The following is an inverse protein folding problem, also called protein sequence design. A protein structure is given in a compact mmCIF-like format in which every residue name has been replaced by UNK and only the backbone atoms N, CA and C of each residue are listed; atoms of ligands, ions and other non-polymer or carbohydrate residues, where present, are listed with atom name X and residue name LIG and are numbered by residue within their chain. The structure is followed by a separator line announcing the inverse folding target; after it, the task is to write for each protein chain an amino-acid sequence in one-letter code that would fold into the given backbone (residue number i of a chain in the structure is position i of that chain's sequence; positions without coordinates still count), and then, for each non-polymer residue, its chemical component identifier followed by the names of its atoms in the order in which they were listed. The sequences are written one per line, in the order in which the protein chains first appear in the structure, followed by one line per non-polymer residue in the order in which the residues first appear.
data_IF_558033822973
#
_entry.id   IF_558033822973
#
_cell.length_a   1.000
_cell.length_b   1.000
_cell.length_c   1.000
_cell.angle_alpha   90.00
_cell.angle_beta   90.00
_cell.angle_gamma   90.00
#
_symmetry.space_group_name_H-M   'P 1'
#
loop_
_entity.id
_entity.type
_entity.pdbx_description
1 polymer ?
#
# COMPACT_ATOMS: atom_id res chain seq x y z
N UNK A 1 3.64 -20.79 -13.43
CA UNK A 1 3.13 -19.37 -14.05
C UNK A 1 3.01 -18.09 -13.37
N UNK A 2 3.32 -17.18 -13.40
CA UNK A 2 3.13 -15.35 -12.79
C UNK A 2 1.43 -15.87 -12.02
N UNK A 3 1.41 -15.29 -10.46
CA UNK A 3 0.01 -15.16 -10.03
C UNK A 3 0.00 -14.00 -10.35
N UNK A 4 -0.96 -13.91 -11.34
CA UNK A 4 -1.55 -12.02 -11.48
C UNK A 4 -2.38 -11.09 -11.18
N UNK A 5 -2.64 -10.43 -10.82
CA UNK A 5 -3.42 -9.84 -9.70
C UNK A 5 -3.67 -8.32 -10.10
N UNK A 6 -5.13 -7.81 -10.78
CA UNK A 6 -5.51 -6.72 -11.68
C UNK A 6 -5.67 -5.52 -10.01
N UNK A 7 -4.98 -4.54 -10.50
CA UNK A 7 -4.82 -3.58 -9.80
C UNK A 7 -5.72 -1.75 -9.93
N UNK A 8 -6.69 -1.62 -9.67
CA UNK A 8 -7.36 -0.31 -10.09
C UNK A 8 -6.98 0.78 -9.26
N UNK A 9 -6.46 1.85 -9.95
CA UNK A 9 -5.91 2.80 -9.19
C UNK A 9 -7.03 3.97 -8.94
N UNK A 10 -7.40 4.68 -8.01
CA UNK A 10 -8.36 5.76 -7.99
C UNK A 10 -7.57 6.97 -7.38
N UNK A 11 -7.44 7.92 -8.23
CA UNK A 11 -6.55 8.98 -7.86
C UNK A 11 -7.29 9.84 -7.09
N UNK A 12 -7.88 10.60 -5.68
CA UNK A 12 -8.71 10.71 -4.79
C UNK A 12 -8.03 12.52 -4.76
N UNK A 13 -8.86 13.35 -4.82
CA UNK A 13 -8.92 14.91 -4.57
C UNK A 13 -9.66 15.22 -3.77
N UNK A 14 -8.95 15.37 -2.26
CA UNK A 14 -9.78 15.92 -1.46
C UNK A 14 -10.54 17.34 -1.62
N UNK A 15 -11.78 17.68 -1.68
CA UNK A 15 -12.50 18.92 -1.18
C UNK A 15 -12.83 19.53 0.26
N UNK A 16 -12.36 20.70 0.11
CA UNK A 16 -12.20 21.33 1.47
C UNK A 16 -13.24 22.63 1.38
N UNK A 17 -13.85 23.66 2.33
CA UNK A 17 -13.97 24.66 2.27
C UNK A 17 -14.43 25.35 0.47
N UNK A 18 -15.51 24.54 0.23
CA UNK A 18 -15.74 24.88 -1.16
C UNK A 18 -14.90 24.69 -2.69
N UNK A 19 -13.73 24.35 -2.04
CA UNK A 19 -12.80 24.01 -3.46
C UNK A 19 -11.63 22.90 -2.82
N UNK A 20 -11.25 22.27 -4.28
CA UNK A 20 -10.54 20.95 -4.89
C UNK A 20 -9.55 21.71 -3.73
N UNK A 21 -8.65 20.97 -2.96
CA UNK A 21 -7.22 20.55 -2.56
C UNK A 21 -5.99 20.07 -4.15
N UNK A 22 -4.92 20.92 -3.42
CA UNK A 22 -3.99 20.17 -4.51
C UNK A 22 -3.47 18.74 -4.55
N UNK A 23 -3.27 18.20 -5.80
CA UNK A 23 -3.02 16.90 -6.74
C UNK A 23 -2.07 16.50 -7.02
N UNK A 24 -0.93 16.05 -6.75
CA UNK A 24 0.46 15.97 -7.32
C UNK A 24 -0.07 14.32 -7.73
N UNK A 25 -1.04 13.30 -7.32
CA UNK A 25 -0.73 12.30 -8.42
C UNK A 25 -1.48 12.41 -9.92
N UNK A 26 -0.28 12.09 -10.76
CA UNK A 26 -0.71 12.08 -12.24
C UNK A 26 -1.04 10.49 -12.84
N UNK A 27 -1.68 9.92 -13.70
CA UNK A 27 -2.28 8.51 -14.04
C UNK A 27 -0.36 8.07 -14.37
N UNK A 28 0.13 9.09 -14.78
CA UNK A 28 1.76 8.75 -15.53
C UNK A 28 2.25 7.81 -14.14
N UNK A 29 2.05 8.84 -12.94
CA UNK A 29 3.05 8.82 -11.77
C UNK A 29 2.31 7.25 -11.01
N UNK A 30 1.28 7.59 -11.24
CA UNK A 30 0.40 6.16 -10.40
C UNK A 30 0.90 5.07 -11.19
N UNK A 31 1.18 4.96 -12.59
CA UNK A 31 0.64 3.69 -12.93
C UNK A 31 2.21 3.65 -12.72
N UNK A 32 3.16 4.24 -12.69
CA UNK A 32 4.77 3.71 -12.27
C UNK A 32 5.28 3.22 -11.54
N UNK A 33 4.43 3.98 -10.18
CA UNK A 33 4.68 3.47 -8.88
C UNK A 33 3.92 1.47 -8.48
N UNK A 34 2.98 1.35 -9.47
CA UNK A 34 2.29 0.90 -9.50
C UNK A 34 3.57 -0.14 -10.23
N UNK A 35 3.71 0.04 -11.35
CA UNK A 35 4.77 -1.13 -11.65
C UNK A 35 6.01 -1.45 -10.95
N UNK A 36 6.74 -0.62 -10.60
CA UNK A 36 7.60 -0.06 -10.02
C UNK A 36 7.05 -1.24 -8.14
N UNK A 37 6.17 -0.96 -8.20
CA UNK A 37 5.79 -1.88 -6.90
C UNK A 37 5.99 -3.34 -6.60
N UNK A 38 5.55 -3.54 -8.05
CA UNK A 38 4.96 -4.78 -8.69
C UNK A 38 5.86 -5.54 -8.96
N UNK A 39 6.93 -5.16 -9.29
CA UNK A 39 8.12 -5.62 -10.07
C UNK A 39 9.44 -5.80 -8.62
N UNK A 40 9.10 -5.20 -7.41
CA UNK A 40 9.74 -5.47 -6.54
C UNK A 40 9.11 -6.85 -5.97
N UNK A 41 7.79 -7.02 -5.53
CA UNK A 41 6.94 -8.33 -5.21
C UNK A 41 7.45 -9.23 -6.08
N UNK A 42 7.16 -8.84 -7.49
CA UNK A 42 7.32 -9.93 -8.06
C UNK A 42 8.72 -10.79 -8.29
N UNK A 43 9.79 -9.75 -8.31
CA UNK A 43 11.36 -10.41 -8.04
C UNK A 43 11.26 -11.63 -7.13
N UNK A 44 10.68 -11.93 -6.43
CA UNK A 44 10.67 -12.77 -4.99
C UNK A 44 9.74 -13.78 -5.61
N UNK A 45 8.27 -13.32 -4.94
CA UNK A 45 7.31 -14.41 -5.19
C UNK A 45 6.67 -14.73 -6.31
N UNK A 46 6.72 -14.23 -7.51
CA UNK A 46 6.16 -14.36 -8.64
C UNK A 46 5.15 -14.14 -8.76
N UNK A 47 4.58 -13.16 -7.99
CA UNK A 47 3.19 -11.96 -8.15
C UNK A 47 3.16 -11.27 -8.91
N UNK A 48 2.52 -10.85 -9.54
CA UNK A 48 2.63 -9.30 -10.24
C UNK A 48 1.38 -9.04 -10.00
N UNK A 49 1.25 -7.43 -9.74
CA UNK A 49 0.00 -6.67 -9.34
C UNK A 49 0.07 -5.61 -11.17
N UNK A 50 -1.23 -6.25 -11.77
CA UNK A 50 -1.08 -5.73 -13.06
C UNK A 50 -1.93 -4.32 -13.22
N UNK A 51 -1.57 -3.34 -13.88
CA UNK A 51 -2.47 -2.11 -13.64
C UNK A 51 -3.94 -2.61 -14.63
N UNK A 52 -5.14 -2.44 -13.75
CA UNK A 52 -6.61 -2.27 -13.76
C UNK A 52 -6.77 -0.90 -14.06
N UNK A 53 -8.34 -0.65 -13.95
CA UNK A 53 -8.80 0.64 -14.37
C UNK A 53 -7.77 2.00 -13.44
N UNK A 54 -7.73 3.11 -13.88
CA UNK A 54 -7.40 4.01 -13.35
C UNK A 54 -8.22 5.36 -13.67
N UNK A 55 -8.87 5.96 -12.25
CA UNK A 55 -9.82 6.85 -11.96
C UNK A 55 -9.69 7.96 -11.54
N UNK A 56 -10.05 9.18 -11.70
CA UNK A 56 -9.82 10.60 -10.75
C UNK A 56 -11.09 10.80 -10.20
N UNK A 57 -10.97 11.23 -8.85
CA UNK A 57 -12.48 11.37 -8.12
C UNK A 57 -12.17 12.46 -7.16
N UNK A 58 -13.32 13.15 -6.47
CA UNK A 58 -12.95 14.15 -6.20
C UNK A 58 -14.36 13.93 -5.06
N UNK A 59 -13.61 13.77 -3.74
CA UNK A 59 -14.22 13.61 -2.39
C UNK A 59 -14.58 14.83 -1.38
N UNK A 60 -15.60 14.78 -0.80
CA UNK A 60 -15.84 15.28 0.22
C UNK A 60 -15.60 14.26 1.70
N UNK A 61 -14.91 14.47 2.82
CA UNK A 61 -14.55 13.92 3.78
C UNK A 61 -15.61 14.07 4.59
N UNK A 62 -16.22 12.82 5.88
CA UNK A 62 -17.44 13.23 6.51
C UNK A 62 -16.89 14.08 7.71
N UNK A 63 -17.73 14.34 8.11
CA UNK A 63 -17.70 15.52 9.28
C UNK A 63 -16.90 15.08 10.43
N UNK A 64 -16.87 13.63 10.33
CA UNK A 64 -15.83 13.42 12.05
C UNK A 64 -14.66 12.98 11.22
N UNK A 65 -14.32 13.22 10.15
CA UNK A 65 -12.79 12.62 9.68
C UNK A 65 -11.81 14.41 9.27
N UNK A 66 -10.62 14.15 9.36
CA UNK A 66 -10.00 15.07 8.50
C UNK A 66 -10.39 15.86 7.45
N UNK A 67 -10.15 17.23 7.51
CA UNK A 67 -10.78 17.39 6.19
C UNK A 67 -9.83 17.51 4.74
N UNK A 68 -9.02 18.02 5.22
CA UNK A 68 -7.39 18.32 4.29
C UNK A 68 -6.62 16.92 4.10
N UNK A 69 -6.83 16.04 4.94
CA UNK A 69 -5.59 14.99 5.33
C UNK A 69 -6.45 13.49 5.53
N UNK A 70 -6.17 12.45 4.44
CA UNK A 70 -7.09 11.19 4.91
C UNK A 70 -6.17 10.70 6.32
N UNK A 71 -7.44 10.46 7.16
CA UNK A 71 -6.97 9.86 8.49
C UNK A 71 -7.53 8.43 8.55
N UNK A 72 -7.78 7.66 9.46
CA UNK A 72 -8.42 6.41 9.97
C UNK A 72 -9.64 6.22 9.53
N UNK A 73 -10.38 7.37 9.81
CA UNK A 73 -12.10 7.27 9.71
C UNK A 73 -12.04 7.69 8.14
N UNK A 74 -11.20 8.96 7.65
CA UNK A 74 -11.63 9.01 6.06
C UNK A 74 -11.20 7.88 5.14
N UNK A 75 -9.98 7.14 5.73
CA UNK A 75 -9.20 6.11 5.15
C UNK A 75 -10.57 4.85 5.13
N UNK A 76 -11.36 4.65 5.94
CA UNK A 76 -12.75 3.99 5.86
C UNK A 76 -13.65 4.11 5.31
N UNK A 77 -14.10 5.42 5.35
CA UNK A 77 -14.85 6.13 4.51
C UNK A 77 -14.85 5.75 2.67
N UNK A 78 -13.07 6.11 2.80
CA UNK A 78 -13.00 6.09 1.31
C UNK A 78 -13.08 4.55 0.39
N UNK A 79 -12.48 3.71 1.43
CA UNK A 79 -12.28 2.14 1.21
C UNK A 79 -13.88 1.68 1.20
N UNK A 80 -15.06 1.98 2.00
CA UNK A 80 -16.62 1.54 1.38
C UNK A 80 -16.79 2.25 0.38
N UNK A 81 -16.52 3.50 -0.17
CA UNK A 81 -16.85 4.50 -1.64
C UNK A 81 -16.55 3.44 -2.59
N UNK A 82 -15.16 3.48 -2.29
CA UNK A 82 -14.22 2.65 -3.56
C UNK A 82 -13.81 1.43 -3.01
N UNK A 83 -14.57 0.28 -3.56
CA UNK A 83 -14.24 -1.16 -3.22
C UNK A 83 -13.28 -1.43 -4.38
N UNK A 84 -12.41 -2.51 -3.86
CA UNK A 84 -11.60 -3.46 -4.88
C UNK A 84 -12.92 -4.36 -5.41
N UNK A 85 -12.43 -4.23 -6.95
CA UNK A 85 -13.15 -5.38 -7.58
C UNK A 85 -12.67 -6.41 -7.68
N UNK A 86 -12.45 -7.20 -8.90
CA UNK A 86 -11.53 -8.56 -8.51
C UNK A 86 -10.50 -9.20 -8.00
N UNK A 87 -10.07 -7.89 -7.98
CA UNK A 87 -8.49 -7.89 -7.61
C UNK A 87 -8.22 -7.05 -6.21
N UNK A 88 -7.26 -5.99 -6.44
CA UNK A 88 -7.32 -5.06 -5.34
C UNK A 88 -7.38 -3.57 -6.04
N UNK A 89 -7.73 -2.23 -4.98
CA UNK A 89 -7.53 -0.77 -4.92
C UNK A 89 -6.92 -0.35 -4.16
N UNK A 90 -6.22 0.58 -4.96
CA UNK A 90 -5.13 1.55 -4.63
C UNK A 90 -5.39 2.77 -4.63
N UNK A 91 -5.90 3.40 -3.24
CA UNK A 91 -6.77 4.65 -3.02
C UNK A 91 -5.53 5.46 -3.23
N UNK A 92 -5.00 6.68 -3.97
CA UNK A 92 -3.71 7.25 -4.14
C UNK A 92 -4.68 8.98 -3.90
N UNK A 93 -3.55 9.38 -2.41
CA UNK A 93 -4.16 10.85 -2.13
C UNK A 93 -2.83 11.59 -1.70
N UNK A 94 -3.02 12.40 -2.05
CA UNK A 94 -1.74 13.27 -1.51
C UNK A 94 -1.27 13.49 0.02
N UNK A 95 -2.26 13.78 0.89
CA UNK A 95 -1.60 13.69 2.20
C UNK A 95 -2.52 12.86 2.95
N UNK A 96 -1.87 11.93 3.98
CA UNK A 96 -2.87 11.60 5.11
C UNK A 96 -2.07 11.88 6.21
N UNK A 97 -3.21 11.31 7.57
CA UNK A 97 -2.48 12.27 8.92
C UNK A 97 -2.21 10.71 9.24
N UNK A 98 -1.26 10.90 10.13
CA UNK A 98 -0.32 10.15 10.22
C UNK A 98 -0.53 8.60 9.90
N UNK A 99 0.32 8.61 8.53
CA UNK A 99 0.48 7.04 8.27
C UNK A 99 1.96 6.86 8.38
N UNK A 100 2.61 6.29 9.56
CA UNK A 100 4.47 5.85 9.73
C UNK A 100 4.85 5.23 8.91
N UNK A 101 4.43 5.25 7.90
CA UNK A 101 4.67 4.76 6.38
C UNK A 101 4.08 5.18 4.82
N UNK A 102 3.64 6.42 4.85
CA UNK A 102 3.04 6.93 4.23
C UNK A 102 1.42 6.11 3.74
N UNK A 103 1.50 4.78 4.12
CA UNK A 103 -0.09 4.44 3.26
C UNK A 103 -0.45 3.72 4.43
N UNK A 104 -1.70 3.02 4.15
CA UNK A 104 -2.83 1.92 5.21
C UNK A 104 -3.12 0.97 4.14
N UNK A 105 -3.82 -0.45 4.78
CA UNK A 105 -4.14 -1.25 4.08
C UNK A 105 -5.03 -1.99 4.85
N UNK A 106 -6.14 -2.94 4.25
CA UNK A 106 -6.85 -3.86 4.64
C UNK A 106 -7.71 -4.90 4.09
N UNK A 107 -6.69 -6.08 4.87
CA UNK A 107 -7.04 -7.53 3.64
C UNK A 107 -8.42 -7.75 3.35
N UNK A 108 -9.17 -7.17 4.67
CA UNK A 108 -10.85 -7.54 4.22
C UNK A 108 -11.64 -6.75 3.06
N UNK A 109 -11.01 -5.77 3.02
CA UNK A 109 -11.05 -4.97 1.64
C UNK A 109 -10.66 -4.96 0.47
N UNK A 110 -9.66 -5.57 0.69
CA UNK A 110 -8.41 -5.94 -1.05
C UNK A 110 -8.23 -4.23 -0.64
N UNK A 111 -8.81 -3.22 -0.20
CA UNK A 111 -8.03 -1.41 -0.37
C UNK A 111 -6.58 -1.68 0.00
N UNK A 112 -5.95 -0.51 -0.30
CA UNK A 112 -4.58 -0.07 0.03
C UNK A 112 -4.89 1.69 -0.31
N UNK A 113 -4.09 2.74 0.47
CA UNK A 113 -4.11 3.74 0.37
C UNK A 113 -2.80 4.04 0.49
N UNK A 114 -2.36 5.12 -0.38
CA UNK A 114 -1.07 5.32 -0.68
C UNK A 114 -0.92 7.13 -0.70
N UNK A 115 -0.48 7.36 0.30
CA UNK A 115 0.33 8.91 0.11
C UNK A 115 1.12 9.36 -1.14
N UNK A 116 1.04 10.78 -1.20
CA UNK A 116 1.82 11.51 -2.53
C UNK A 116 3.52 11.30 -1.74
N UNK A 117 4.59 10.25 -1.92
CA UNK A 117 5.81 10.16 -1.79
C UNK A 117 6.94 11.34 -2.14
N UNK A 118 7.78 11.38 -1.99
CA UNK A 118 9.29 12.23 -1.90
C UNK A 118 9.37 12.13 -3.64
N UNK A 119 9.60 11.01 -3.72
CA UNK A 119 9.92 10.56 -5.51
C UNK A 119 9.37 9.09 -5.85
N UNK A 120 9.41 8.62 -6.91
CA UNK A 120 8.70 7.34 -7.64
C UNK A 120 8.89 5.87 -7.00
N UNK A 121 10.55 5.88 -6.43
CA UNK A 121 10.81 4.96 -5.89
C UNK A 121 10.52 4.77 -4.80
N UNK A 122 10.66 5.65 -3.57
CA UNK A 122 10.07 6.21 -2.08
C UNK A 122 8.33 5.30 -2.13
N UNK A 123 7.62 6.03 -3.19
CA UNK A 123 6.29 5.57 -2.85
C UNK A 123 5.93 4.38 -3.72
N UNK A 124 7.18 3.86 -4.59
CA UNK A 124 6.93 2.41 -5.06
C UNK A 124 7.31 1.46 -4.07
N UNK A 125 7.78 1.56 -3.00
CA UNK A 125 8.43 0.89 -1.88
C UNK A 125 6.89 0.64 -0.83
N UNK A 126 6.79 2.15 -0.65
CA UNK A 126 5.34 2.08 0.28
C UNK A 126 3.93 1.42 -0.32
N UNK A 127 3.95 1.37 -2.00
CA UNK A 127 2.89 0.27 -2.26
C UNK A 127 2.90 -1.03 -2.42
N UNK A 128 4.62 -1.22 -2.45
CA UNK A 128 4.93 -2.94 -2.67
C UNK A 128 4.38 -3.40 -0.74
N UNK A 129 5.04 -2.52 0.10
CA UNK A 129 5.00 -2.89 1.71
C UNK A 129 3.33 -3.04 1.82
N UNK A 130 2.43 -1.91 1.16
CA UNK A 130 0.83 -2.19 1.57
C UNK A 130 0.12 -3.31 0.60
N UNK A 131 0.54 -3.65 -0.52
CA UNK A 131 0.56 -4.59 -1.41
C UNK A 131 0.81 -6.04 -0.71
N UNK A 132 1.74 -6.12 0.03
CA UNK A 132 2.39 -7.14 1.33
C UNK A 132 1.05 -7.42 2.04
N UNK A 133 0.64 -6.27 2.72
CA UNK A 133 0.02 -6.66 3.82
C UNK A 133 -1.82 -6.99 3.09
N UNK A 134 -1.90 -6.66 1.88
CA UNK A 134 -2.85 -7.83 1.35
C UNK A 134 -2.53 -9.03 0.63
N UNK A 135 -1.53 -9.75 0.70
CA UNK A 135 -0.98 -10.58 0.60
C UNK A 135 -0.81 -11.72 1.98
N UNK A 136 -1.58 -10.87 3.07
CA UNK A 136 -1.48 -11.29 4.22
C UNK A 136 -0.29 -11.06 5.02
N UNK A 137 0.65 -10.44 4.66
CA UNK A 137 2.31 -10.54 5.44
C UNK A 137 1.97 -9.47 6.41
N UNK A 138 2.20 -9.83 7.92
CA UNK A 138 1.89 -8.92 8.83
C UNK A 138 3.36 -7.76 9.14
N UNK A 139 3.63 -7.13 9.96
CA UNK A 139 4.76 -6.16 9.87
C UNK A 139 6.14 -6.90 10.90
N UNK A 140 7.46 -7.25 10.28
CA UNK A 140 8.27 -8.11 10.82
C UNK A 140 8.80 -8.18 12.41
N UNK A 141 8.10 -6.95 12.61
CA UNK A 141 8.99 -6.38 14.14
C UNK A 141 7.74 -6.47 14.73
N UNK A 142 6.31 -6.46 14.77
CA UNK A 142 5.44 -6.81 15.75
C UNK A 142 5.69 -7.13 16.68
N UNK A 143 6.62 -7.83 17.26
CA UNK A 143 6.61 -8.46 18.57
C UNK A 143 7.58 -8.14 18.84
N UNK A 144 8.62 -6.83 18.40
CA UNK A 144 9.46 -6.16 19.00
C UNK A 144 8.85 -5.42 20.79
N UNK A 145 9.87 -5.38 21.24
CA UNK A 145 9.71 -4.97 22.49
C UNK A 145 11.00 -3.54 22.55
N UNK A 146 10.30 -2.76 23.79
CA UNK A 146 11.58 -2.00 24.17
C UNK A 146 12.46 -2.19 25.23
N UNK A 147 13.46 -2.03 25.10
CA UNK A 147 14.90 -2.25 25.93
C UNK A 147 16.22 -2.77 24.60
N UNK A 148 17.26 -2.28 25.53
CA UNK A 148 18.77 -2.89 25.02
C UNK A 148 18.60 -4.61 24.47
N UNK A 149 19.65 -5.12 23.86
CA UNK A 149 19.70 -6.69 23.38
C UNK A 149 19.11 -6.96 22.04
N UNK A 150 18.24 -6.07 21.46
CA UNK A 150 17.75 -5.95 19.66
C UNK A 150 18.21 -5.59 18.81
N UNK A 151 19.44 -4.85 18.68
CA UNK A 151 20.25 -3.99 17.58
C UNK A 151 20.37 -4.88 16.92
N UNK A 152 20.53 -6.20 16.78
CA UNK A 152 21.13 -7.19 15.86
C UNK A 152 19.51 -7.44 14.71
N UNK A 153 18.78 -7.79 15.57
CA UNK A 153 17.21 -7.81 15.06
C UNK A 153 16.88 -6.71 14.40
N UNK A 154 17.00 -5.54 15.02
CA UNK A 154 16.93 -4.04 14.31
C UNK A 154 17.30 -3.76 13.11
N UNK A 155 18.57 -4.25 12.82
CA UNK A 155 19.31 -4.05 11.41
C UNK A 155 18.96 -4.74 10.36
N UNK A 156 18.21 -6.29 10.61
CA UNK A 156 17.59 -7.09 10.13
C UNK A 156 16.31 -6.87 9.59
N UNK A 157 15.27 -6.09 10.69
CA UNK A 157 13.84 -5.52 10.17
C UNK A 157 14.34 -4.37 9.11
N UNK A 158 15.15 -3.81 9.70
CA UNK A 158 15.31 -2.46 8.68
C UNK A 158 15.14 -2.80 6.88
N UNK A 159 16.10 -4.13 6.65
CA UNK A 159 16.37 -4.67 5.51
C UNK A 159 15.17 -5.57 5.21
N UNK A 160 13.79 -5.62 5.85
CA UNK A 160 12.66 -6.04 5.43
C UNK A 160 11.65 -5.10 4.84
N UNK A 161 11.47 -5.75 3.95
CA UNK A 161 9.78 -4.72 2.51
C UNK A 161 8.53 -4.53 4.20
N UNK A 162 8.21 -5.59 5.07
CA UNK A 162 7.53 -5.59 5.70
C UNK A 162 7.75 -4.85 7.18
N UNK A 163 8.92 -4.09 7.39
CA UNK A 163 9.48 -2.82 8.60
C UNK A 163 8.23 -2.08 8.55
N UNK A 164 7.69 -2.01 9.87
CA UNK A 164 6.81 -0.86 10.01
C UNK A 164 7.53 0.52 9.98
N UNK A 165 8.98 1.14 10.17
CA UNK A 165 9.57 1.96 9.93
C UNK A 165 10.30 2.11 8.39
N UNK A 166 10.51 3.24 8.53
CA UNK A 166 11.06 3.55 6.96
C UNK A 166 11.67 2.48 6.16
N UNK A 167 11.29 2.94 5.11
CA UNK A 167 11.94 1.61 4.21
C UNK A 167 12.68 1.78 3.67
N UNK A 168 13.85 0.58 3.38
CA UNK A 168 15.25 0.56 3.29
C UNK A 168 15.08 0.39 1.78
N UNK A 169 16.09 1.53 0.93
CA UNK A 169 15.76 1.38 -0.58
C UNK A 169 16.18 -0.59 -1.22
N UNK A 170 17.43 -1.36 -0.27
CA UNK A 170 17.29 -2.19 -0.34
C UNK A 170 16.40 -3.74 0.23
N UNK A 171 15.15 -3.14 0.67
CA UNK A 171 14.35 -3.61 1.46
C UNK A 171 13.63 -4.68 0.25
N UNK A 172 13.64 -6.51 1.08
CA UNK A 172 13.49 -7.16 0.44
C UNK A 172 12.63 -8.03 1.26
N UNK A 173 11.68 -9.49 0.63
CA UNK A 173 10.87 -10.22 1.55
C UNK A 173 11.84 -11.31 1.68
N UNK A 174 11.75 -12.06 2.90
CA UNK A 174 12.53 -13.63 3.50
C UNK A 174 11.67 -14.09 2.66
N UNK A 175 12.25 -15.61 2.66
CA UNK A 175 11.64 -17.07 1.90
C UNK A 175 10.19 -17.27 2.24
N UNK A 176 10.20 -16.93 3.92
CA UNK A 176 8.70 -17.18 4.65
C UNK A 176 7.73 -16.59 4.23
N UNK A 177 8.37 -15.40 4.16
CA UNK A 177 7.48 -14.38 3.30
C UNK A 177 6.92 -14.38 2.07
N UNK A 178 7.99 -14.80 1.33
CA UNK A 178 7.71 -15.16 0.04
C UNK A 178 6.24 -16.57 -0.29
N UNK A 179 6.87 -17.60 0.43
CA UNK A 179 6.04 -18.69 0.67
C UNK A 179 4.46 -18.43 1.52
N UNK A 180 4.45 -17.54 2.09
CA UNK A 180 3.26 -17.09 2.73
C UNK A 180 2.66 -15.74 1.67
N UNK A 181 2.77 -15.26 0.80
CA UNK A 181 2.39 -14.44 -0.18
C UNK A 181 1.62 -15.29 -0.90
N UNK A 182 2.70 -16.29 -1.73
CA UNK A 182 2.16 -17.25 -2.30
C UNK A 182 0.43 -17.90 -2.25
N UNK A 183 0.59 -18.15 -1.29
CA UNK A 183 -0.46 -19.24 -0.36
C UNK A 183 -1.13 -18.13 0.23
N UNK A 184 -1.00 -17.08 0.01
CA UNK A 184 -2.27 -16.52 1.16
C UNK A 184 -3.67 -15.90 0.20
N UNK A 185 -4.68 -15.29 0.64
CA UNK A 185 -6.09 -15.85 0.62
C UNK A 185 -6.06 -15.21 -0.83
N UNK A 186 -5.48 -13.85 -0.42
CA UNK A 186 -5.87 -13.35 -2.37
C UNK A 186 -5.04 -13.96 -3.19
N UNK A 187 -4.03 -14.40 -3.14
CA UNK A 187 -3.28 -14.78 -3.89
C UNK A 187 -4.15 -16.15 -4.77
N UNK A 188 -4.68 -16.67 -3.48
CA UNK A 188 -5.33 -18.32 -3.96
C UNK A 188 -6.51 -18.10 -5.15
N UNK A 189 -7.12 -16.01 -4.57
CA UNK A 189 -8.16 -16.13 -5.98
C UNK A 189 -7.70 -16.54 -7.22
N UNK A 190 -6.19 -16.49 -7.38
CA UNK A 190 -5.63 -16.21 -8.86
C UNK A 190 -4.78 -16.93 -8.96
N UNK A 191 -5.01 -18.16 -8.66
CA UNK A 191 -4.25 -19.60 -8.83
C UNK A 191 -3.13 -19.62 -7.64
N UNK A 192 -2.77 -19.00 -6.81
CA UNK A 192 -2.18 -19.08 -5.76
C UNK A 192 -1.63 -20.79 -4.81
N UNK A 193 -0.93 -21.35 -4.25
CA UNK A 193 -1.09 -22.04 -3.31
C UNK A 193 -0.10 -22.08 -2.68
#
# INVERSE_FOLDING_TARGET
MAITIPADLTIVTLRSRGGELAQRWTEEYATSVLRQASDLLRSRTNIEFSRGTVERVVEEMPSDAASETVDEAGYHFLAATHKAGTGVRALLVDRASRTELGGQSRQQTRVCLIAYGSDVAATSRMMAHELGHLLSLPHVDGGRRPGPGQERLAAAWMRNLMYSGALNPAAELTETQVQAARSSPLARRFGGR
#
